data_IF_656013459132
#
_entry.id   IF_656013459132
#
_cell.length_a   1.000
_cell.length_b   1.000
_cell.length_c   1.000
_cell.angle_alpha   90.00
_cell.angle_beta   90.00
_cell.angle_gamma   90.00
#
_symmetry.space_group_name_H-M   'P 1'
#
loop_
_entity.id
_entity.type
_entity.pdbx_description
1 polymer ?
#
# COMPACT_ATOMS: atom_id res chain seq x y z
N UNK A 1 0.15 -11.55 -3.62
CA UNK A 1 1.08 -11.01 -3.10
C UNK A 1 1.68 -11.50 -2.12
N UNK A 2 1.45 -11.47 -1.58
CA UNK A 2 1.82 -12.90 0.03
C UNK A 2 1.10 -13.91 0.17
N UNK A 3 1.52 -15.09 0.24
CA UNK A 3 0.78 -16.34 0.70
C UNK A 3 1.74 -17.27 2.30
N UNK A 4 0.68 -17.50 2.64
CA UNK A 4 1.33 -18.35 3.84
C UNK A 4 2.64 -19.42 2.85
N UNK A 5 3.16 -20.12 3.22
CA UNK A 5 4.17 -21.33 3.42
C UNK A 5 3.69 -22.72 3.62
N UNK A 6 2.89 -22.48 4.86
CA UNK A 6 2.03 -23.31 5.85
C UNK A 6 0.96 -23.19 6.29
N UNK A 7 -0.23 -23.83 6.58
CA UNK A 7 -1.24 -23.89 6.64
C UNK A 7 -1.41 -23.50 8.44
N UNK A 8 -1.81 -22.28 9.02
CA UNK A 8 -1.79 -22.18 10.44
C UNK A 8 -3.39 -22.11 10.94
N UNK A 9 -3.02 -23.00 12.22
CA UNK A 9 -4.15 -22.98 13.04
C UNK A 9 -4.88 -21.18 12.91
N UNK A 10 -6.22 -21.39 13.46
CA UNK A 10 -7.09 -20.69 13.38
C UNK A 10 -7.11 -19.62 14.95
N UNK A 11 -6.36 -18.97 14.96
CA UNK A 11 -6.16 -17.59 16.50
C UNK A 11 -6.86 -17.11 16.32
N UNK A 12 -7.80 -17.25 17.59
CA UNK A 12 -9.77 -15.86 17.29
C UNK A 12 -8.80 -14.38 17.23
N UNK A 13 -8.47 -13.82 16.40
CA UNK A 13 -8.11 -12.49 15.62
C UNK A 13 -8.99 -11.55 16.24
N UNK A 14 -8.48 -10.24 17.07
CA UNK A 14 -9.28 -9.13 17.48
C UNK A 14 -10.23 -8.74 16.37
N UNK A 15 -11.56 -8.06 16.77
CA UNK A 15 -12.23 -7.54 15.48
C UNK A 15 -11.71 -6.10 14.89
N UNK A 16 -10.69 -5.48 15.81
CA UNK A 16 -10.35 -4.10 15.34
C UNK A 16 -8.75 -4.88 14.73
N UNK A 17 -7.98 -5.53 14.71
CA UNK A 17 -6.85 -6.23 13.93
C UNK A 17 -7.49 -6.61 12.96
N UNK A 18 -8.66 -7.50 12.48
CA UNK A 18 -9.16 -7.75 11.44
C UNK A 18 -9.50 -6.97 10.52
N UNK A 19 -9.84 -5.38 11.26
CA UNK A 19 -10.77 -4.33 10.23
C UNK A 19 -9.25 -4.19 9.45
N UNK A 20 -8.10 -3.87 10.38
CA UNK A 20 -7.17 -3.00 10.07
C UNK A 20 -6.38 -3.98 8.96
N UNK A 21 -6.47 -4.90 9.51
CA UNK A 21 -5.89 -5.99 8.24
C UNK A 21 -6.54 -6.19 6.63
N UNK A 22 -7.89 -5.64 6.78
CA UNK A 22 -8.28 -5.80 5.89
C UNK A 22 -8.25 -4.39 5.16
N UNK A 23 -8.25 -3.39 5.69
CA UNK A 23 -7.70 -2.39 4.71
C UNK A 23 -6.34 -2.18 4.20
N UNK A 24 -5.49 -2.81 5.16
CA UNK A 24 -4.02 -2.75 4.78
C UNK A 24 -4.09 -3.63 3.39
N UNK A 25 -4.83 -4.68 3.56
CA UNK A 25 -5.23 -5.38 2.46
C UNK A 25 -5.50 -5.01 1.05
N UNK A 26 -6.74 -4.37 1.41
CA UNK A 26 -7.19 -3.57 0.01
C UNK A 26 -6.22 -2.24 -0.28
N UNK A 27 -5.40 -1.48 0.37
CA UNK A 27 -4.62 -0.61 -0.31
C UNK A 27 -3.68 -1.66 -0.85
N UNK A 28 -2.63 -2.22 -0.65
CA UNK A 28 -1.86 -3.51 -0.82
C UNK A 28 -2.24 -3.39 -2.80
N UNK A 29 -3.68 -4.34 -2.29
CA UNK A 29 -3.82 -5.14 -3.77
C UNK A 29 -4.02 -4.06 -4.61
N UNK A 30 -4.02 -2.42 -4.36
CA UNK A 30 -4.52 -1.04 -5.33
C UNK A 30 -3.67 -0.85 -5.67
N UNK A 31 -2.20 -1.03 -5.16
CA UNK A 31 -1.06 -1.38 -5.54
C UNK A 31 0.07 -1.99 -6.26
N UNK A 32 -0.58 -3.16 -6.37
CA UNK A 32 0.08 -4.46 -6.83
C UNK A 32 -0.22 -4.48 -8.21
N UNK A 33 -1.30 -3.88 -8.76
CA UNK A 33 -1.43 -3.96 -10.59
C UNK A 33 -2.76 -3.25 -10.74
N UNK A 34 -2.57 -2.47 -12.04
CA UNK A 34 -3.96 -1.35 -12.37
C UNK A 34 -5.38 -2.25 -12.21
N UNK A 35 -6.62 -1.25 -11.94
CA UNK A 35 -7.37 -1.69 -11.57
C UNK A 35 -7.83 -2.37 -13.14
N UNK A 36 -8.11 -3.63 -13.05
CA UNK A 36 -9.00 -4.51 -13.93
C UNK A 36 -11.05 -4.66 -13.63
N UNK A 37 -11.34 -4.70 -14.57
CA UNK A 37 -12.90 -4.71 -14.93
C UNK A 37 -13.59 -5.81 -13.61
N UNK A 38 -12.83 -6.81 -12.86
CA UNK A 38 -13.16 -7.93 -11.88
C UNK A 38 -12.75 -6.73 -10.35
N UNK A 39 -11.94 -6.18 -10.66
CA UNK A 39 -11.18 -5.24 -9.45
C UNK A 39 -12.35 -3.89 -9.27
N UNK A 40 -12.61 -3.53 -10.58
CA UNK A 40 -13.77 -2.01 -10.37
C UNK A 40 -15.08 -2.60 -10.05
N UNK A 41 -15.47 -3.58 -10.77
CA UNK A 41 -16.78 -4.26 -9.88
C UNK A 41 -16.40 -4.51 -8.35
N UNK A 42 -15.78 -5.00 -7.60
CA UNK A 42 -15.61 -5.63 -6.70
C UNK A 42 -15.16 -3.89 -5.26
N UNK A 43 -14.61 -3.28 -6.12
CA UNK A 43 -14.66 -1.68 -5.47
C UNK A 43 -16.17 -1.11 -5.63
N UNK A 44 -16.94 -1.16 -6.37
CA UNK A 44 -18.00 -0.81 -6.75
C UNK A 44 -19.36 -1.10 -6.43
N UNK A 45 -18.94 -2.38 -5.86
CA UNK A 45 -20.13 -3.27 -5.16
C UNK A 45 -20.95 -2.54 -4.19
N UNK A 46 -21.84 -2.99 -3.61
CA UNK A 46 -22.99 -2.40 -2.20
C UNK A 46 -21.54 -2.46 -1.33
N UNK A 47 -21.71 -3.58 -0.60
CA UNK A 47 -20.22 -3.55 -0.14
C UNK A 47 -19.39 -2.86 -0.17
N UNK A 48 -18.48 -2.78 -0.89
CA UNK A 48 -17.68 -1.60 -0.96
C UNK A 48 -18.26 -0.67 -0.85
N UNK A 49 -19.27 0.42 -1.29
CA UNK A 49 -19.98 1.66 -1.14
C UNK A 49 -20.08 1.55 1.09
N UNK A 50 -20.78 0.47 1.45
CA UNK A 50 -20.96 0.75 2.80
C UNK A 50 -19.24 1.00 3.23
N UNK A 51 -18.34 0.13 3.19
CA UNK A 51 -16.99 0.07 3.70
C UNK A 51 -16.07 1.84 3.45
N UNK A 52 -16.68 2.09 1.80
CA UNK A 52 -16.09 3.43 1.87
C UNK A 52 -17.11 5.02 2.34
N UNK A 53 -18.33 4.59 2.54
CA UNK A 53 -19.03 5.49 3.42
C UNK A 53 -18.34 5.27 5.00
N UNK A 54 -18.30 4.10 5.56
CA UNK A 54 -17.67 4.14 7.04
C UNK A 54 -16.12 4.95 7.16
N UNK A 55 -15.29 4.42 5.96
CA UNK A 55 -14.30 5.24 6.11
C UNK A 55 -13.83 5.97 5.79
N UNK A 56 -14.80 7.08 4.91
CA UNK A 56 -14.98 8.17 4.84
C UNK A 56 -15.79 9.36 5.55
N UNK A 57 -16.25 8.47 6.91
CA UNK A 57 -16.89 9.08 8.00
C UNK A 57 -15.39 9.89 9.04
N UNK A 58 -14.86 8.83 9.19
CA UNK A 58 -13.37 10.10 9.81
C UNK A 58 -12.68 11.18 9.04
N UNK A 59 -12.92 12.52 9.84
CA UNK A 59 -12.45 13.29 9.30
C UNK A 59 -11.19 13.48 8.42
N UNK A 60 -10.47 12.95 8.75
CA UNK A 60 -8.78 12.46 8.57
C UNK A 60 -8.68 11.91 6.72
N UNK A 61 -9.65 11.33 6.72
CA UNK A 61 -9.98 10.31 5.39
C UNK A 61 -10.99 10.50 4.36
N UNK A 62 -11.77 11.44 5.02
CA UNK A 62 -12.85 12.26 4.19
C UNK A 62 -12.82 12.36 2.52
N UNK A 63 -11.91 13.73 2.73
CA UNK A 63 -11.27 14.00 1.65
C UNK A 63 -10.48 13.22 0.32
N UNK A 64 -9.97 12.45 0.49
CA UNK A 64 -9.58 11.44 -0.21
C UNK A 64 -10.36 10.28 -0.50
N UNK A 65 -11.38 9.72 0.52
CA UNK A 65 -11.99 8.80 0.12
C UNK A 65 -12.83 8.94 -1.11
N UNK A 66 -14.33 10.28 -0.44
CA UNK A 66 -14.73 11.23 -1.66
C UNK A 66 -13.78 11.37 -2.95
N UNK A 67 -12.95 11.60 -3.61
CA UNK A 67 -12.26 11.63 -4.73
C UNK A 67 -12.45 10.28 -4.81
N UNK A 68 -11.73 8.86 -4.35
CA UNK A 68 -11.43 8.13 -5.01
C UNK A 68 -12.75 7.13 -5.43
N UNK A 69 -13.80 7.41 -4.23
CA UNK A 69 -15.32 7.04 -4.88
C UNK A 69 -15.64 7.90 -6.15
N UNK A 70 -15.78 9.22 -6.15
CA UNK A 70 -15.70 9.94 -7.34
C UNK A 70 -15.16 9.40 -8.69
N UNK A 71 -13.75 9.28 -8.51
CA UNK A 71 -12.82 8.40 -9.84
C UNK A 71 -13.42 7.06 -9.99
N UNK A 72 -13.68 6.42 -9.18
CA UNK A 72 -14.63 5.16 -9.34
C UNK A 72 -15.62 5.21 -10.09
N UNK A 73 -16.11 6.15 -9.76
CA UNK A 73 -17.46 6.30 -10.61
C UNK A 73 -17.26 6.66 -12.02
N UNK A 74 -16.57 7.53 -12.17
CA UNK A 74 -16.08 7.92 -13.95
C UNK A 74 -15.81 6.50 -14.32
N UNK A 75 -15.18 5.00 -14.21
CA UNK A 75 -14.63 4.54 -14.71
C UNK A 75 -15.89 3.65 -15.01
N UNK A 76 -17.18 4.08 -16.03
CA UNK A 76 -18.14 3.44 -16.39
C UNK A 76 -17.62 3.08 -18.10
N UNK A 77 -16.81 3.06 -18.72
CA UNK A 77 -16.23 2.65 -20.27
C UNK A 77 -14.94 1.98 -19.68
N UNK A 78 -14.83 1.04 -20.92
CA UNK A 78 -13.42 0.45 -21.58
C UNK A 78 -12.33 1.32 -21.61
N UNK A 79 -12.43 2.44 -21.85
CA UNK A 79 -12.45 3.37 -22.54
C UNK A 79 -11.20 3.92 -21.49
N UNK A 80 -11.89 4.27 -20.12
CA UNK A 80 -11.81 5.22 -19.21
C UNK A 80 -10.96 4.41 -18.19
N UNK A 81 -11.23 3.09 -18.36
CA UNK A 81 -10.51 2.25 -17.13
C UNK A 81 -9.16 2.02 -17.70
N UNK A 82 -8.69 2.05 -19.51
CA UNK A 82 -7.57 1.80 -19.87
C UNK A 82 -7.08 3.25 -19.64
N UNK A 83 -7.55 4.01 -19.88
CA UNK A 83 -6.72 5.59 -19.30
C UNK A 83 -6.39 5.43 -18.11
N UNK A 84 -6.94 4.92 -16.67
CA UNK A 84 -6.86 4.54 -15.88
C UNK A 84 -5.05 3.32 -15.68
N UNK A 85 -5.55 2.33 -16.10
CA UNK A 85 -4.44 1.14 -15.98
C UNK A 85 -2.84 2.21 -17.13
N UNK A 86 -3.54 2.95 -17.71
CA UNK A 86 -2.21 3.50 -18.29
C UNK A 86 -1.36 4.37 -17.33
N UNK A 87 -2.43 5.04 -16.75
CA UNK A 87 -1.77 6.40 -15.64
C UNK A 87 -0.93 5.39 -14.64
N UNK A 88 -1.64 4.12 -14.22
CA UNK A 88 -0.78 3.07 -12.96
C UNK A 88 0.47 2.88 -14.14
N UNK A 89 0.67 2.49 -14.79
CA UNK A 89 1.70 2.17 -15.80
C UNK A 89 2.92 2.90 -16.00
N UNK A 90 2.54 4.57 -15.91
CA UNK A 90 3.49 5.55 -16.28
C UNK A 90 3.74 5.88 -15.08
N UNK A 91 2.96 6.08 -13.87
CA UNK A 91 3.16 6.23 -12.52
C UNK A 91 4.39 5.30 -12.43
N UNK A 92 3.60 3.64 -11.93
CA UNK A 92 4.51 3.16 -11.21
C UNK A 92 5.53 1.76 -11.93
N UNK A 93 5.45 2.01 -12.69
CA UNK A 93 6.42 0.72 -13.72
C UNK A 93 7.24 1.45 -14.72
N UNK A 94 7.34 2.62 -15.35
CA UNK A 94 8.30 2.91 -16.07
C UNK A 94 9.60 3.33 -15.80
N UNK A 95 9.95 3.65 -14.77
CA UNK A 95 11.14 4.35 -13.75
C UNK A 95 11.67 5.50 -14.47
N UNK A 96 11.18 6.10 -14.92
CA UNK A 96 11.70 7.56 -15.16
C UNK A 96 11.58 8.76 -14.21
N UNK A 97 12.27 9.82 -14.40
CA UNK A 97 11.96 10.96 -13.50
C UNK A 97 10.86 11.71 -13.52
N UNK A 98 9.76 11.22 -14.17
CA UNK A 98 8.23 11.75 -14.38
C UNK A 98 7.88 10.56 -13.80
N UNK A 99 8.08 9.68 -13.08
CA UNK A 99 7.17 8.23 -12.36
C UNK A 99 7.58 8.20 -11.44
N UNK A 100 7.09 7.63 -10.11
CA UNK A 100 7.02 7.42 -8.76
C UNK A 100 7.16 5.87 -8.52
N UNK A 101 8.07 4.95 -9.20
CA UNK A 101 8.14 4.14 -8.70
C UNK A 101 7.79 3.55 -7.27
N UNK A 102 7.33 2.54 -6.77
CA UNK A 102 6.73 2.14 -5.48
C UNK A 102 7.61 1.45 -4.59
N UNK A 103 9.08 1.86 -4.52
CA UNK A 103 10.25 1.07 -3.52
C UNK A 103 10.42 1.79 -2.32
N UNK A 104 10.65 1.04 -1.17
CA UNK A 104 11.17 2.45 -0.23
C UNK A 104 13.04 2.01 -0.50
N UNK A 105 12.98 1.37 -1.07
CA UNK A 105 14.66 1.66 -1.36
C UNK A 105 15.49 2.76 -2.52
N UNK A 106 14.48 3.44 -2.95
CA UNK A 106 14.45 4.52 -3.55
C UNK A 106 14.33 5.91 -3.23
N UNK A 107 13.42 5.85 -1.56
CA UNK A 107 13.24 7.06 -0.94
C UNK A 107 14.22 7.30 0.54
N UNK A 108 14.73 5.81 0.63
CA UNK A 108 15.54 5.69 1.85
C UNK A 108 16.81 5.83 1.68
N UNK A 109 17.44 5.41 0.84
CA UNK A 109 19.05 5.93 0.25
C UNK A 109 19.40 7.00 0.88
N UNK A 110 20.26 6.48 1.86
CA UNK A 110 21.30 7.99 2.17
C UNK A 110 22.03 8.44 1.50
N UNK A 111 22.62 7.97 -0.19
CA UNK A 111 23.91 8.37 -0.50
C UNK A 111 22.97 9.51 -1.38
N UNK A 112 23.36 10.71 -1.26
CA UNK A 112 23.10 11.14 -2.51
C UNK A 112 23.85 10.93 -3.64
N UNK A 113 22.64 10.96 -4.62
CA UNK A 113 23.16 9.95 -6.06
C UNK A 113 24.32 10.69 -6.85
N UNK A 114 25.44 10.41 -6.47
CA UNK A 114 26.58 11.11 -7.40
C UNK A 114 26.22 10.26 -9.09
N UNK A 115 26.14 11.28 -9.81
CA UNK A 115 26.07 11.41 -11.57
C UNK A 115 26.17 10.34 -12.08
N UNK A 116 24.87 9.15 -11.78
CA UNK A 116 25.37 8.11 -12.34
C UNK A 116 25.38 6.46 -11.49
N UNK A 117 24.95 6.74 -10.21
CA UNK A 117 24.41 6.19 -9.38
C UNK A 117 22.65 6.17 -9.18
N UNK A 118 22.40 5.27 -10.12
CA UNK A 118 21.12 5.29 -9.93
C UNK A 118 20.80 4.51 -8.48
N UNK A 119 19.44 4.79 -7.77
CA UNK A 119 19.18 3.93 -6.75
C UNK A 119 18.86 2.20 -7.06
N UNK A 120 19.46 1.71 -6.22
CA UNK A 120 19.58 0.21 -6.71
C UNK A 120 18.29 -0.56 -6.15
N UNK A 121 17.50 -1.10 -7.23
CA UNK A 121 16.42 -1.69 -7.19
C UNK A 121 17.23 -3.14 -6.25
N UNK A 122 16.50 -3.71 -5.12
CA UNK A 122 17.29 -5.01 -4.48
C UNK A 122 18.41 -4.49 -3.73
N UNK A 123 18.24 -3.83 -3.25
CA UNK A 123 19.35 -2.78 -1.53
C UNK A 123 18.81 -3.67 -0.70
N UNK A 124 19.34 -2.59 0.50
CA UNK A 124 18.74 -3.11 1.83
C UNK A 124 18.12 -3.44 2.12
N UNK A 125 16.75 -2.60 1.62
CA UNK A 125 15.31 -2.48 1.84
C UNK A 125 14.66 -3.98 1.42
N UNK A 126 14.97 -4.00 0.58
CA UNK A 126 14.49 -5.39 0.02
C UNK A 126 15.16 -6.79 0.41
N UNK A 127 16.04 -6.59 0.96
CA UNK A 127 16.98 -7.67 1.45
C UNK A 127 16.17 -7.59 2.94
N UNK A 128 16.00 -6.56 4.11
CA UNK A 128 14.95 -6.66 5.00
C UNK A 128 13.60 -7.30 4.81
N UNK A 129 13.04 -6.68 3.49
CA UNK A 129 11.55 -7.49 3.80
C UNK A 129 11.80 -8.61 3.59
N UNK A 130 12.89 -9.11 2.57
CA UNK A 130 12.82 -10.40 2.30
C UNK A 130 13.20 -11.43 3.46
N UNK A 131 14.08 -11.09 4.59
CA UNK A 131 13.97 -11.71 6.10
C UNK A 131 12.67 -11.82 6.56
N UNK A 132 12.22 -10.72 6.76
CA UNK A 132 10.64 -10.24 7.45
C UNK A 132 9.98 -11.44 6.99
N UNK A 133 9.43 -11.59 5.56
CA UNK A 133 8.85 -12.61 5.01
C UNK A 133 9.34 -14.08 5.29
N UNK A 134 10.72 -14.62 5.46
CA UNK A 134 11.15 -16.06 5.39
C UNK A 134 11.00 -16.26 6.83
N UNK A 135 11.21 -15.15 7.95
CA UNK A 135 10.44 -15.74 9.63
C UNK A 135 9.32 -15.52 9.77
N UNK A 136 8.67 -15.11 8.87
CA UNK A 136 6.96 -15.18 9.55
C UNK A 136 6.35 -16.40 8.27
N UNK A 137 7.08 -17.23 7.53
CA UNK A 137 7.03 -17.96 6.42
C UNK A 137 6.05 -17.60 5.73
N UNK A 138 6.35 -16.77 5.01
CA UNK A 138 5.70 -15.77 4.12
C UNK A 138 6.59 -15.90 2.61
N UNK A 139 5.97 -15.71 1.62
CA UNK A 139 6.19 -16.26 0.05
C UNK A 139 5.80 -14.80 -1.18
N UNK A 140 5.77 -13.98 -1.32
CA UNK A 140 5.48 -12.95 -2.80
C UNK A 140 4.94 -13.93 -3.64
N UNK A 141 3.93 -14.00 -4.20
CA UNK A 141 3.47 -14.72 -5.55
C UNK A 141 4.08 -14.76 -6.96
N UNK A 142 4.07 -15.79 -7.09
CA UNK A 142 5.30 -15.95 -8.10
C UNK A 142 4.65 -15.44 -9.56
N UNK A 143 3.05 -15.05 -9.53
CA UNK A 143 2.25 -13.96 -10.20
C UNK A 143 2.69 -12.26 -9.86
N UNK A 144 3.28 -12.16 -9.60
CA UNK A 144 3.51 -10.87 -8.34
C UNK A 144 5.34 -10.79 -8.79
N UNK A 145 6.24 -10.42 -9.82
CA UNK A 145 7.71 -10.29 -9.78
C UNK A 145 8.27 -9.42 -8.78
N UNK A 146 7.98 -8.71 -8.17
CA UNK A 146 8.56 -7.32 -7.83
C UNK A 146 9.28 -7.64 -6.83
N UNK A 147 10.26 -6.46 -6.76
CA UNK A 147 11.04 -7.03 -5.43
C UNK A 147 10.24 -6.46 -4.33
N UNK A 148 10.74 -7.41 -3.02
CA UNK A 148 10.08 -7.61 -1.82
C UNK A 148 9.86 -5.80 -0.78
N UNK A 149 10.77 -5.07 -1.20
CA UNK A 149 10.56 -3.83 -0.61
C UNK A 149 9.39 -2.66 -1.58
N UNK A 150 9.06 -3.72 -2.20
CA UNK A 150 7.51 -2.91 -2.99
C UNK A 150 6.34 -2.11 -2.11
N UNK A 151 6.05 -1.63 -1.90
CA UNK A 151 4.50 -0.92 -1.19
C UNK A 151 3.74 -2.09 -0.86
N UNK A 152 3.11 -2.67 -1.77
CA UNK A 152 1.80 -3.67 -1.89
C UNK A 152 2.40 -4.87 -0.82
N UNK A 153 4.02 -5.65 -1.58
CA UNK A 153 4.34 -6.19 -0.38
C UNK A 153 4.62 -5.83 0.93
N UNK A 154 5.12 -4.91 1.25
CA UNK A 154 4.61 -4.28 2.72
C UNK A 154 3.91 -3.56 3.44
N UNK A 155 2.63 -3.25 2.79
CA UNK A 155 1.21 -2.94 3.09
C UNK A 155 0.63 -4.63 3.33
N UNK A 156 0.85 -5.67 2.50
CA UNK A 156 0.13 -6.93 2.81
C UNK A 156 1.03 -7.50 3.82
N UNK A 157 2.71 -7.37 4.24
CA UNK A 157 3.14 -7.78 5.96
C UNK A 157 2.63 -7.11 6.92
N UNK A 158 2.06 -5.46 6.71
CA UNK A 158 1.34 -4.99 8.11
C UNK A 158 0.30 -5.59 8.00
N UNK A 159 -0.81 -6.13 6.88
CA UNK A 159 -2.15 -6.88 7.05
C UNK A 159 -2.04 -8.28 7.94
N UNK A 160 -0.63 -8.65 7.23
CA UNK A 160 0.22 -10.11 8.43
C UNK A 160 -0.07 -9.96 9.91
N UNK A 161 0.90 -8.89 10.06
CA UNK A 161 1.42 -8.41 11.66
C UNK A 161 0.02 -8.11 12.43
N UNK A 162 -1.09 -7.60 11.53
CA UNK A 162 -2.23 -6.98 12.64
C UNK A 162 -2.92 -8.08 12.66
N UNK A 163 -2.80 -9.50 12.18
CA UNK A 163 -3.61 -10.48 13.20
C UNK A 163 -2.55 -11.92 13.39
N UNK A 164 -1.21 -11.31 13.53
CA UNK A 164 -0.35 -12.54 13.68
C UNK A 164 0.75 -11.83 14.64
N UNK A 165 0.93 -10.90 15.49
CA UNK A 165 1.99 -10.29 16.25
C UNK A 165 1.50 -9.19 17.29
N UNK A 166 2.13 -9.08 18.22
CA UNK A 166 1.53 -8.19 19.59
C UNK A 166 1.87 -6.59 18.57
N UNK A 167 1.20 -5.84 19.13
CA UNK A 167 1.16 -4.39 18.84
C UNK A 167 2.24 -3.57 19.41
N UNK A 168 3.56 -3.92 19.73
CA UNK A 168 4.46 -3.40 19.91
C UNK A 168 5.64 -3.77 18.26
N UNK A 169 5.39 -4.82 18.23
CA UNK A 169 6.30 -5.32 16.84
C UNK A 169 5.76 -4.56 15.55
N UNK A 170 4.08 -4.85 15.23
CA UNK A 170 3.14 -3.74 14.19
C UNK A 170 3.78 -2.40 14.25
N UNK A 171 4.00 -1.69 15.30
CA UNK A 171 4.22 -0.46 15.51
C UNK A 171 5.92 -0.34 15.46
N UNK A 172 6.66 -0.90 15.63
CA UNK A 172 7.97 -1.10 15.08
C UNK A 172 8.11 -0.93 13.77
N UNK A 173 7.10 -1.89 13.46
CA UNK A 173 7.45 -2.54 11.97
C UNK A 173 6.75 -1.23 10.90
N UNK A 174 5.75 -0.84 11.21
CA UNK A 174 5.67 0.61 10.75
C UNK A 174 6.45 1.28 10.63
N UNK A 175 6.62 1.75 12.04
CA UNK A 175 7.76 3.12 11.99
C UNK A 175 9.11 3.03 11.02
N UNK A 176 9.46 1.37 11.13
CA UNK A 176 10.72 1.33 10.35
C UNK A 176 10.84 1.38 9.15
N UNK A 177 9.79 0.39 8.43
CA UNK A 177 9.99 0.03 7.48
C UNK A 177 8.63 0.83 6.16
N UNK A 178 7.97 1.58 6.96
CA UNK A 178 6.66 1.87 6.17
C UNK A 178 6.63 3.46 6.23
N UNK A 179 6.49 4.01 7.61
CA UNK A 179 5.92 4.87 7.55
C UNK A 179 7.16 6.37 7.42
N UNK A 180 8.31 5.85 7.35
CA UNK A 180 10.01 6.62 7.39
C UNK A 180 10.18 6.76 5.63
N UNK A 181 9.11 6.50 4.79
CA UNK A 181 9.20 7.09 3.59
C UNK A 181 8.11 7.23 2.54
N UNK A 182 6.86 6.91 3.54
CA UNK A 182 5.79 7.00 2.51
C UNK A 182 5.28 8.11 2.34
N UNK A 183 6.01 9.89 3.38
CA UNK A 183 5.37 11.18 2.69
C UNK A 183 6.65 11.00 1.62
N UNK A 184 7.47 10.81 1.57
CA UNK A 184 8.36 11.35 0.12
C UNK A 184 7.87 10.47 -1.32
N UNK A 185 7.24 9.71 -1.08
CA UNK A 185 6.59 8.67 -2.18
C UNK A 185 5.37 9.82 -2.40
N UNK A 186 4.25 10.32 -1.27
CA UNK A 186 3.26 10.83 -1.60
C UNK A 186 3.88 12.23 -2.02
N UNK A 187 4.81 12.30 -1.82
CA UNK A 187 5.05 13.92 -2.43
C UNK A 187 5.68 13.74 -3.97
N UNK A 188 6.31 12.53 -4.25
CA UNK A 188 6.43 12.08 -5.38
C UNK A 188 5.62 11.93 -6.28
N UNK A 189 4.59 11.23 -5.85
CA UNK A 189 3.22 11.04 -6.73
C UNK A 189 2.72 12.35 -6.80
N UNK A 190 2.41 13.07 -6.11
CA UNK A 190 1.80 14.42 -5.78
C UNK A 190 2.66 15.42 -7.29
N UNK A 191 3.54 15.52 -7.23
CA UNK A 191 4.78 15.85 -8.32
C UNK A 191 4.33 15.46 -9.74
N UNK A 192 3.94 14.67 -9.84
CA UNK A 192 4.44 13.95 -11.38
C UNK A 192 3.32 13.45 -11.79
N UNK A 193 1.93 13.44 -10.58
CA UNK A 193 0.71 12.72 -11.12
C UNK A 193 -0.27 13.32 -12.02
N UNK A 194 -0.95 13.43 -12.68
CA UNK A 194 -2.02 15.00 -13.38
C UNK A 194 -3.13 14.09 -13.25
N UNK A 195 -3.34 13.33 -12.51
CA UNK A 195 -4.54 12.49 -12.58
C UNK A 195 -5.19 12.53 -10.48
N UNK A 196 -6.40 12.30 -10.40
CA UNK A 196 -6.42 12.50 -9.12
C UNK A 196 -6.53 10.81 -8.42
N UNK A 197 -6.99 9.98 -8.95
CA UNK A 197 -7.13 8.78 -8.34
C UNK A 197 -6.06 8.08 -7.99
N UNK A 198 -4.79 7.91 -8.11
CA UNK A 198 -3.49 7.62 -7.48
C UNK A 198 -3.17 8.62 -6.63
N UNK A 199 -2.95 9.94 -6.84
CA UNK A 199 -2.56 11.11 -5.80
C UNK A 199 -3.72 10.76 -4.64
N UNK A 200 -4.74 10.34 -4.57
CA UNK A 200 -5.89 10.37 -3.44
C UNK A 200 -5.55 8.94 -2.73
N UNK A 201 -4.94 7.82 -3.51
CA UNK A 201 -4.53 6.81 -3.14
C UNK A 201 -3.70 6.66 -1.97
N UNK A 202 -2.56 7.49 -2.51
CA UNK A 202 -1.35 7.85 -1.81
C UNK A 202 -1.60 8.52 -0.65
N UNK A 203 -2.28 9.59 -0.44
CA UNK A 203 -2.86 10.35 0.85
C UNK A 203 -3.67 9.97 1.57
N UNK A 204 -4.64 8.94 1.21
CA UNK A 204 -4.95 8.33 1.86
C UNK A 204 -4.64 6.84 2.72
N UNK A 205 -3.66 6.65 2.09
CA UNK A 205 -2.48 5.14 2.30
C UNK A 205 -1.99 5.93 3.90
N UNK A 206 -0.91 7.13 3.18
CA UNK A 206 -0.40 7.58 4.43
C UNK A 206 -1.18 8.31 5.42
N UNK A 207 -2.08 9.12 5.36
CA UNK A 207 -3.18 8.96 6.52
C UNK A 207 -3.71 7.77 7.23
N UNK A 208 -3.98 6.83 6.71
CA UNK A 208 -4.26 5.55 7.31
C UNK A 208 -2.62 5.00 8.09
N UNK A 209 -2.04 4.51 7.91
CA UNK A 209 -0.71 4.50 8.28
C UNK A 209 -0.25 5.50 9.27
N UNK A 210 -0.59 6.58 9.67
CA UNK A 210 0.10 7.31 10.30
C UNK A 210 -1.33 7.39 11.59
N UNK A 211 -2.58 7.09 11.35
CA UNK A 211 -3.65 6.98 12.25
C UNK A 211 -3.58 5.36 13.05
N UNK A 212 -2.82 4.93 12.14
CA UNK A 212 -2.58 3.87 13.17
C UNK A 212 -1.40 3.14 13.61
N UNK A 213 -0.33 4.00 13.18
CA UNK A 213 0.59 3.79 14.34
C UNK A 213 0.21 5.01 15.85
N UNK A 214 -0.51 5.73 15.20
CA UNK A 214 -1.14 6.78 16.79
C UNK A 214 -1.95 5.76 17.64
N UNK A 215 -2.63 5.00 16.91
CA UNK A 215 -3.62 4.16 17.62
C UNK A 215 -3.00 3.07 18.37
N UNK A 216 -1.76 2.24 17.61
CA UNK A 216 -0.89 1.64 18.35
C UNK A 216 -0.54 1.99 19.26
N UNK A 217 0.45 3.10 19.52
CA UNK A 217 1.22 4.25 20.61
C UNK A 217 -0.01 4.54 21.79
N UNK A 218 -1.29 4.25 21.42
CA UNK A 218 -2.18 4.75 22.48
C UNK A 218 -2.44 3.63 23.26
N UNK A 219 -2.56 2.32 22.44
CA UNK A 219 -2.85 1.05 23.36
C UNK A 219 -1.52 0.76 23.93
N UNK A 220 -0.37 1.27 23.76
CA UNK A 220 1.14 0.58 24.55
C UNK A 220 1.25 1.65 25.90
N UNK A 221 0.78 3.21 25.28
CA UNK A 221 0.82 3.71 26.53
C UNK A 221 0.46 3.81 27.82
#
# INVERSE_FOLDING_TARGET
MIKDAVNTETVEVNPVDQVRSTIYQLLSSLFAKEIDHKTLHDLTSDQAKQFWAQLGSEAEFKADVDVLVAELAKLNTDKALLELAADYCGLFLVGTKYSASPYASLYLSDKPAKKGDEPLLFGEQHQQMTQFLKQSQLQVQSEFPEPADHIAVILAYVAHLCTHSDETEQLSFINANLANWLGNFVTKVTEVDTGNFYQALVRLTHAWVKSDAEWLESELG
#
